data_IF_341822040616
#
_entry.id   IF_341822040616
#
_cell.length_a   1.000
_cell.length_b   1.000
_cell.length_c   1.000
_cell.angle_alpha   90.00
_cell.angle_beta   90.00
_cell.angle_gamma   90.00
#
_symmetry.space_group_name_H-M   'P 1'
#
loop_
_entity.id
_entity.type
_entity.pdbx_description
1 polymer ?
#
# COMPACT_ATOMS: atom_id res chain seq x y z
N UNK A 1 -25.83 15.33 -16.57
CA UNK A 1 -24.74 16.48 -15.60
C UNK A 1 -23.96 14.69 -15.42
N UNK A 2 -22.16 15.57 -15.84
CA UNK A 2 -21.26 14.35 -15.34
C UNK A 2 -21.61 14.36 -13.86
N UNK A 3 -21.72 13.29 -13.03
CA UNK A 3 -21.47 13.21 -11.85
C UNK A 3 -20.13 13.52 -11.57
N UNK A 4 -19.88 14.34 -10.36
CA UNK A 4 -18.39 14.59 -10.13
C UNK A 4 -17.96 13.74 -9.48
N UNK A 5 -16.83 13.62 -10.05
CA UNK A 5 -15.82 12.56 -9.82
C UNK A 5 -14.29 12.44 -8.25
N UNK A 6 -14.91 12.09 -7.08
CA UNK A 6 -14.11 11.97 -6.19
C UNK A 6 -13.27 10.99 -6.41
N UNK A 7 -12.13 11.21 -6.28
CA UNK A 7 -10.98 10.47 -6.23
C UNK A 7 -10.17 10.28 -4.82
N UNK A 8 -10.27 9.26 -4.28
CA UNK A 8 -9.43 9.08 -3.21
C UNK A 8 -7.80 7.94 -3.63
N UNK A 9 -6.87 9.37 -3.42
CA UNK A 9 -5.66 8.84 -3.48
C UNK A 9 -5.02 8.27 -1.82
N UNK A 10 -4.42 7.12 -2.33
CA UNK A 10 -3.85 6.52 -0.58
C UNK A 10 -2.59 5.94 -1.05
N UNK A 11 -1.26 6.36 0.02
CA UNK A 11 -0.69 5.45 0.63
C UNK A 11 -0.93 4.89 1.38
N UNK A 12 -0.92 3.42 1.52
CA UNK A 12 -1.49 2.78 2.41
C UNK A 12 -0.22 2.13 3.23
N UNK A 13 0.75 1.92 2.81
CA UNK A 13 1.96 1.63 3.59
C UNK A 13 2.00 0.71 4.17
N UNK A 14 1.41 -0.63 3.39
CA UNK A 14 1.11 -2.19 4.19
C UNK A 14 2.14 -2.85 3.29
N UNK A 15 2.39 -4.13 3.75
CA UNK A 15 3.58 -4.89 2.95
C UNK A 15 2.64 -4.84 1.34
N UNK A 16 3.66 -5.44 0.81
CA UNK A 16 3.50 -5.20 -0.65
C UNK A 16 3.48 -3.68 -1.17
N UNK A 17 3.41 -2.63 -0.53
CA UNK A 17 2.81 -1.31 -0.90
C UNK A 17 3.51 -0.51 -0.14
N UNK A 18 5.13 -0.09 -0.33
CA UNK A 18 5.03 0.81 0.30
C UNK A 18 5.41 1.27 1.80
N UNK A 19 6.14 1.55 2.58
CA UNK A 19 6.10 1.06 3.87
C UNK A 19 6.80 2.53 4.85
N UNK A 20 6.52 3.62 4.18
CA UNK A 20 6.68 4.85 5.12
C UNK A 20 5.65 5.77 4.52
N UNK A 21 5.46 6.71 5.41
CA UNK A 21 4.60 8.36 4.51
C UNK A 21 3.37 8.00 4.78
N UNK A 22 2.77 7.20 5.18
CA UNK A 22 1.16 6.61 4.74
C UNK A 22 0.22 7.66 4.80
N UNK A 23 -0.37 8.32 3.80
CA UNK A 23 -1.69 9.52 4.06
C UNK A 23 -2.75 9.36 2.79
N UNK A 24 -3.52 10.10 2.83
CA UNK A 24 -4.53 9.88 1.64
C UNK A 24 -4.66 11.41 1.31
N UNK A 25 -5.30 11.73 -0.27
CA UNK A 25 -5.90 12.61 -0.19
C UNK A 25 -7.35 13.08 -1.23
N UNK A 26 -7.60 13.61 -1.68
CA UNK A 26 -9.18 13.84 -2.35
C UNK A 26 -9.07 14.77 -3.49
N UNK A 27 -9.26 14.01 -4.78
CA UNK A 27 -9.21 15.00 -5.80
C UNK A 27 -10.74 14.65 -6.15
N UNK A 28 -10.93 16.54 -6.83
CA UNK A 28 -12.13 16.57 -7.51
C UNK A 28 -11.45 17.30 -9.35
N UNK A 29 -11.72 16.62 -10.27
CA UNK A 29 -11.67 17.31 -11.95
C UNK A 29 -10.49 17.83 -11.51
N UNK A 30 -9.43 16.93 -10.99
CA UNK A 30 -8.25 16.97 -11.87
C UNK A 30 -7.54 17.78 -10.48
N UNK A 31 -8.18 18.58 -9.57
CA UNK A 31 -7.38 18.92 -8.49
C UNK A 31 -7.42 18.44 -6.91
N UNK A 32 -6.62 18.84 -6.55
CA UNK A 32 -6.41 18.35 -4.91
C UNK A 32 -7.44 19.27 -4.33
N UNK A 33 -8.18 18.93 -3.08
CA UNK A 33 -8.83 19.57 -2.34
C UNK A 33 -8.76 19.42 -0.77
N UNK A 34 -8.03 18.04 -0.63
CA UNK A 34 -7.14 17.98 0.39
C UNK A 34 -6.04 16.82 0.58
N UNK A 35 -5.08 16.77 1.07
CA UNK A 35 -4.17 16.01 1.24
C UNK A 35 -3.49 16.10 2.60
N UNK A 36 -3.63 15.33 3.18
CA UNK A 36 -2.83 14.75 4.70
C UNK A 36 -1.78 13.51 5.15
N UNK A 37 -0.81 13.11 5.76
CA UNK A 37 0.36 12.35 6.10
C UNK A 37 -0.27 11.99 7.44
N UNK A 38 -0.32 10.68 7.83
CA UNK A 38 -0.88 10.02 8.92
C UNK A 38 0.13 10.40 9.66
N UNK A 39 1.40 10.80 10.23
CA UNK A 39 2.14 10.87 11.14
C UNK A 39 1.94 12.38 11.45
N UNK A 40 1.10 13.44 10.88
CA UNK A 40 0.77 14.25 11.53
C UNK A 40 -0.91 13.81 12.19
N UNK A 41 -1.39 13.17 12.25
CA UNK A 41 -2.54 12.70 13.04
C UNK A 41 -1.93 11.74 14.30
N UNK A 42 -1.37 11.27 14.07
CA UNK A 42 -0.78 10.13 15.09
C UNK A 42 0.38 10.46 16.29
N UNK A 43 1.10 11.60 15.26
CA UNK A 43 2.22 11.45 16.00
C UNK A 43 3.21 10.79 15.75
N UNK A 44 3.35 9.54 14.97
CA UNK A 44 4.29 8.92 14.87
C UNK A 44 4.85 8.99 13.76
N UNK A 45 6.64 9.41 14.03
CA UNK A 45 7.00 9.94 12.89
C UNK A 45 7.27 8.53 11.35
N UNK A 46 7.10 9.01 10.39
CA UNK A 46 7.29 8.00 9.35
C UNK A 46 6.12 7.16 8.61
N UNK A 47 5.53 7.01 10.14
CA UNK A 47 4.18 5.88 10.67
C UNK A 47 4.24 4.65 9.28
N UNK A 48 5.87 3.81 9.62
CA UNK A 48 6.32 2.55 9.01
C UNK A 48 4.76 1.82 9.16
N UNK A 49 4.91 1.13 8.26
CA UNK A 49 3.68 0.18 8.27
C UNK A 49 2.44 0.43 9.28
N UNK A 50 1.77 1.41 9.25
CA UNK A 50 0.53 2.13 9.72
C UNK A 50 -0.30 2.12 8.17
N UNK A 51 -1.76 2.21 8.41
CA UNK A 51 -2.32 2.32 7.31
C UNK A 51 -3.09 3.45 7.32
N UNK A 52 -3.03 4.45 6.38
CA UNK A 52 -3.66 5.81 6.95
C UNK A 52 -5.08 5.84 6.97
N UNK A 53 -5.67 5.70 8.65
CA UNK A 53 -7.17 5.24 8.76
C UNK A 53 -7.45 6.63 8.80
N UNK A 54 -6.78 7.55 9.71
CA UNK A 54 -7.11 8.73 10.15
C UNK A 54 -6.52 10.17 8.93
N UNK A 55 -5.68 9.11 8.22
CA UNK A 55 -5.74 10.56 6.74
C UNK A 55 -6.87 10.26 6.31
N UNK A 56 -7.75 9.21 5.67
CA UNK A 56 -8.67 8.65 4.56
C UNK A 56 -10.05 9.26 5.79
N UNK A 57 -9.91 9.15 6.97
CA UNK A 57 -11.04 10.18 7.98
C UNK A 57 -10.72 11.10 7.75
N UNK A 58 -9.89 12.10 7.83
CA UNK A 58 -9.61 13.29 7.83
C UNK A 58 -10.01 14.25 6.39
N UNK A 59 -9.72 13.43 5.14
CA UNK A 59 -10.12 13.74 4.00
C UNK A 59 -11.21 13.96 3.81
N UNK A 60 -12.14 12.94 4.07
CA UNK A 60 -14.01 12.95 3.99
C UNK A 60 -14.31 13.94 4.80
N UNK A 61 -13.97 13.63 5.84
CA UNK A 61 -14.38 14.92 6.67
C UNK A 61 -13.83 16.38 6.47
N UNK A 62 -13.09 16.93 6.12
CA UNK A 62 -12.66 18.47 5.55
C UNK A 62 -13.66 18.41 3.92
N UNK A 63 -13.46 17.45 3.44
CA UNK A 63 -14.11 18.09 2.03
C UNK A 63 -15.99 17.54 2.48
N UNK A 64 -15.89 17.37 3.37
CA UNK A 64 -18.05 17.24 3.76
C UNK A 64 -18.44 16.02 2.77
N UNK A 65 -17.90 14.98 2.61
CA UNK A 65 -18.12 13.81 1.45
C UNK A 65 -18.01 12.14 2.31
N UNK A 66 -19.03 11.79 1.92
CA UNK A 66 -19.03 10.00 1.93
C UNK A 66 -18.44 9.49 1.38
N UNK A 67 -17.75 7.79 1.95
CA UNK A 67 -17.32 7.27 1.28
C UNK A 67 -18.09 6.36 0.11
N UNK A 68 -19.32 6.56 -0.06
CA UNK A 68 -20.11 6.21 -0.90
C UNK A 68 -20.17 7.16 -2.34
N UNK A 69 -19.55 8.57 -2.25
CA UNK A 69 -19.45 9.43 -3.45
C UNK A 69 -17.52 9.69 -3.85
N UNK A 70 -16.84 8.70 -3.46
CA UNK A 70 -15.79 8.40 -3.75
C UNK A 70 -16.15 6.92 -4.95
N UNK A 71 -15.51 7.40 -6.13
CA UNK A 71 -16.10 7.01 -7.50
C UNK A 71 -14.41 5.65 -7.54
N UNK A 72 -13.68 6.53 -7.30
CA UNK A 72 -12.20 5.29 -7.69
C UNK A 72 -11.25 6.22 -6.46
N UNK A 73 -10.51 4.79 -6.31
CA UNK A 73 -9.46 4.81 -5.18
C UNK A 73 -7.97 4.78 -5.94
N UNK A 74 -6.96 5.78 -5.47
CA UNK A 74 -5.96 5.59 -6.35
C UNK A 74 -4.79 5.07 -5.99
N UNK A 75 -3.79 4.08 -5.82
CA UNK A 75 -2.35 3.80 -4.96
C UNK A 75 -1.25 4.13 -6.00
N UNK A 76 -0.13 5.09 -5.59
CA UNK A 76 0.63 5.45 -6.52
C UNK A 76 1.86 3.91 -6.25
N UNK A 77 1.28 2.81 -6.35
CA UNK A 77 2.28 0.81 -6.71
C UNK A 77 1.92 0.38 -7.48
N UNK A 78 2.55 -0.57 -8.09
CA UNK A 78 2.12 -1.59 -9.02
C UNK A 78 2.80 -2.74 -8.50
N UNK A 79 1.33 -3.74 -7.69
CA UNK A 79 1.56 -4.65 -7.56
C UNK A 79 2.52 -6.20 -8.04
N UNK A 80 2.72 -5.36 -9.25
CA UNK A 80 3.33 -6.70 -10.34
C UNK A 80 4.87 -6.36 -10.11
N UNK A 81 5.19 -5.11 -9.53
CA UNK A 81 6.68 -5.44 -8.79
C UNK A 81 7.03 -5.41 -7.95
N UNK A 82 5.96 -5.84 -7.46
CA UNK A 82 6.48 -6.63 -6.00
C UNK A 82 7.20 -7.96 -5.83
N UNK A 83 7.16 -8.70 -6.92
CA UNK A 83 7.84 -9.76 -7.09
C UNK A 83 8.60 -9.78 -7.15
N UNK A 84 9.46 -8.70 -8.13
CA UNK A 84 11.05 -8.35 -8.06
C UNK A 84 12.12 -8.20 -6.83
N UNK A 85 11.02 -8.17 -5.85
CA UNK A 85 11.92 -7.90 -4.21
C UNK A 85 11.95 -9.28 -3.43
N UNK A 86 11.34 -10.33 -4.14
CA UNK A 86 11.48 -11.93 -3.51
C UNK A 86 13.02 -12.21 -3.58
N UNK A 87 13.92 -12.06 -5.10
CA UNK A 87 15.10 -12.18 -4.95
C UNK A 87 16.17 -11.93 -3.86
N UNK A 88 15.61 -10.59 -3.66
CA UNK A 88 16.50 -9.89 -2.58
C UNK A 88 16.24 -10.02 -1.38
N UNK A 89 15.12 -10.56 -0.75
CA UNK A 89 14.81 -11.30 0.59
C UNK A 89 14.93 -12.35 0.57
N UNK A 90 15.36 -13.40 -0.13
CA UNK A 90 15.84 -14.66 -0.08
C UNK A 90 17.26 -14.72 -0.02
N UNK A 91 17.90 -13.69 -0.95
CA UNK A 91 19.43 -13.28 -0.54
C UNK A 91 19.85 -12.75 0.91
N UNK A 92 19.01 -12.02 1.80
CA UNK A 92 19.21 -11.61 2.87
C UNK A 92 18.74 -12.70 3.54
N UNK A 93 17.84 -13.68 3.75
CA UNK A 93 17.55 -14.66 4.36
C UNK A 93 19.04 -15.85 4.39
N UNK A 94 19.87 -16.03 3.06
CA UNK A 94 20.32 -17.07 2.92
C UNK A 94 22.27 -16.27 3.92
N UNK A 95 22.21 -14.66 3.42
CA UNK A 95 23.85 -14.20 4.33
C UNK A 95 23.29 -14.53 5.68
N UNK A 96 22.23 -13.97 6.50
CA UNK A 96 21.76 -14.38 7.73
C UNK A 96 21.82 -15.55 8.07
N UNK A 97 21.52 -16.86 7.41
CA UNK A 97 21.99 -18.15 7.80
C UNK A 97 23.17 -18.44 7.48
N UNK A 98 24.40 -17.75 6.68
CA UNK A 98 25.52 -17.63 6.97
C UNK A 98 26.65 -17.33 7.07
N UNK A 99 26.00 -16.75 8.76
CA UNK A 99 26.71 -15.77 9.96
C UNK A 99 27.32 -16.94 10.86
N UNK A 100 27.08 -18.43 10.14
CA UNK A 100 27.93 -19.39 11.17
C UNK A 100 28.69 -20.28 10.65
N UNK A 101 29.34 -19.55 9.41
CA UNK A 101 30.40 -20.24 8.40
C UNK A 101 29.95 -21.93 7.74
N UNK A 102 28.78 -22.68 7.79
CA UNK A 102 28.50 -23.04 7.21
C UNK A 102 26.88 -22.79 6.62
N UNK A 103 26.37 -22.92 5.45
CA UNK A 103 24.89 -22.54 5.27
C UNK A 103 24.25 -23.91 4.70
N UNK A 104 23.20 -24.10 6.17
CA UNK A 104 22.87 -25.37 6.02
C UNK A 104 21.37 -25.36 5.31
N UNK A 105 21.17 -26.01 4.76
CA UNK A 105 20.06 -26.00 3.44
C UNK A 105 18.48 -25.73 4.12
N UNK A 106 18.54 -27.19 5.41
CA UNK A 106 17.18 -27.10 6.02
C UNK A 106 16.84 -25.76 6.83
N UNK A 107 18.02 -25.64 7.02
CA UNK A 107 17.84 -23.71 8.03
C UNK A 107 17.17 -23.20 6.84
N UNK A 108 17.75 -22.90 5.88
CA UNK A 108 17.28 -21.60 4.56
C UNK A 108 15.79 -21.75 4.88
N UNK A 109 15.58 -23.32 4.26
CA UNK A 109 14.45 -23.76 4.12
C UNK A 109 13.54 -23.13 5.24
N UNK A 110 13.26 -23.76 6.24
CA UNK A 110 13.26 -23.35 7.41
C UNK A 110 12.53 -21.67 7.52
N UNK A 111 13.65 -21.05 7.53
CA UNK A 111 13.20 -19.47 7.44
C UNK A 111 12.22 -19.02 6.44
N UNK A 112 12.68 -19.74 4.95
CA UNK A 112 11.15 -19.71 4.26
C UNK A 112 10.31 -19.87 4.37
N UNK A 113 9.56 -21.09 4.95
CA UNK A 113 8.35 -21.24 5.62
C UNK A 113 7.87 -20.66 6.44
N UNK A 114 8.72 -20.47 7.36
CA UNK A 114 8.43 -19.75 8.89
C UNK A 114 7.91 -18.14 8.23
N UNK A 115 8.94 -17.51 7.78
CA UNK A 115 8.33 -16.38 7.08
C UNK A 115 7.21 -16.71 6.55
N UNK A 116 6.31 -17.35 6.21
CA UNK A 116 5.71 -17.41 4.56
C UNK A 116 5.92 -16.66 3.48
N UNK A 117 7.58 -16.58 3.12
CA UNK A 117 7.28 -15.70 1.95
C UNK A 117 6.86 -16.22 0.63
N UNK A 118 6.71 -16.99 0.38
CA UNK A 118 6.20 -17.12 -1.02
C UNK A 118 4.76 -16.62 -1.01
N UNK A 119 4.25 -17.52 -0.31
CA UNK A 119 2.47 -17.21 0.03
C UNK A 119 1.76 -15.51 0.12
N UNK A 120 2.96 -14.76 0.85
CA UNK A 120 3.05 -13.51 0.83
C UNK A 120 3.60 -12.40 -0.56
N UNK A 121 4.68 -13.06 -0.93
CA UNK A 121 4.63 -12.43 -2.03
C UNK A 121 3.79 -12.74 -3.25
N UNK A 122 2.89 -14.06 -3.54
CA UNK A 122 1.89 -14.61 -4.15
C UNK A 122 0.85 -13.30 -4.21
N UNK A 123 0.34 -13.29 -2.43
CA UNK A 123 -1.02 -12.09 -2.09
C UNK A 123 -0.54 -10.89 -2.92
N UNK A 124 0.87 -10.26 -2.80
CA UNK A 124 0.73 -8.84 -2.90
C UNK A 124 1.02 -8.80 -4.25
N UNK A 125 1.20 -9.71 -5.28
CA UNK A 125 1.57 -9.41 -6.33
C UNK A 125 0.22 -9.39 -7.51
N UNK A 126 -0.78 -10.06 -6.69
CA UNK A 126 -2.23 -10.39 -7.39
C UNK A 126 -2.59 -9.50 -7.29
N UNK A 127 -3.75 -8.05 -8.14
CA UNK A 127 -4.17 -7.29 -8.16
C UNK A 127 -5.10 -7.39 -7.28
N UNK A 128 -6.18 -8.60 -7.61
CA UNK A 128 -7.53 -9.14 -6.74
C UNK A 128 -7.51 -8.93 -5.71
N UNK A 129 -6.15 -9.88 -4.95
CA UNK A 129 -6.23 -9.73 -3.64
C UNK A 129 -5.78 -8.35 -3.35
N UNK A 130 -4.64 -7.63 -3.55
CA UNK A 130 -4.73 -5.86 -3.27
C UNK A 130 -5.88 -5.66 -3.25
N UNK A 131 -6.46 -5.15 -4.55
CA UNK A 131 -8.01 -4.35 -4.52
C UNK A 131 -8.65 -4.85 -3.38
N UNK A 132 -8.96 -6.48 -3.03
CA UNK A 132 -10.01 -7.08 -1.70
C UNK A 132 -9.57 -6.40 -0.76
N UNK A 133 -7.69 -6.59 0.00
CA UNK A 133 -7.53 -5.95 0.59
C UNK A 133 -8.05 -4.11 1.35
N UNK A 134 -7.58 -3.62 0.04
CA UNK A 134 -7.80 -1.96 0.07
C UNK A 134 -9.20 -1.74 0.57
N UNK A 135 -10.31 -2.46 -0.78
CA UNK A 135 -11.91 -2.27 -0.12
C UNK A 135 -11.76 -2.32 1.28
N UNK A 136 -11.69 -3.56 1.99
CA UNK A 136 -11.42 -4.22 3.41
C UNK A 136 -11.57 -3.36 4.32
N UNK A 137 -9.95 -2.79 4.01
CA UNK A 137 -9.40 -1.72 5.06
C UNK A 137 -10.22 -0.64 4.89
N UNK A 138 -10.42 0.26 3.85
CA UNK A 138 -11.05 1.49 3.99
C UNK A 138 -12.61 1.44 4.03
N UNK A 139 -13.20 0.32 3.61
CA UNK A 139 -14.68 0.55 3.99
C UNK A 139 -14.99 0.96 3.07
N UNK A 140 -14.68 0.85 2.04
CA UNK A 140 -15.57 1.87 0.24
C UNK A 140 -15.27 0.58 -0.24
N UNK A 141 -16.58 0.27 -0.86
CA UNK A 141 -17.07 -0.85 -1.60
C UNK A 141 -17.81 -0.15 -2.95
N UNK A 142 -17.15 -1.02 -4.35
CA UNK A 142 -18.67 -0.51 -5.34
C UNK A 142 -17.40 0.10 -6.42
N UNK A 143 -16.41 0.79 -5.61
CA UNK A 143 -15.33 1.67 -6.28
C UNK A 143 -14.63 1.20 -6.79
N UNK A 144 -14.29 1.84 -8.36
CA UNK A 144 -12.79 1.35 -8.76
C UNK A 144 -11.25 1.52 -8.04
N UNK A 145 -10.81 0.90 -8.19
CA UNK A 145 -9.50 1.00 -7.81
C UNK A 145 -8.36 0.93 -8.98
N UNK A 146 -7.33 1.61 -8.68
CA UNK A 146 -6.54 2.37 -9.99
C UNK A 146 -5.18 1.91 -9.42
N UNK A 147 -3.98 1.53 -10.12
CA UNK A 147 -2.50 1.44 -9.72
C UNK A 147 -2.10 2.35 -10.46
N UNK A 148 -0.73 2.98 -10.34
CA UNK A 148 -0.12 3.73 -10.86
C UNK A 148 1.46 3.12 -10.64
N UNK A 149 2.32 3.35 -11.47
CA UNK A 149 4.10 3.30 -11.29
C UNK A 149 3.96 4.64 -10.32
N UNK A 150 4.60 4.01 -9.22
CA UNK A 150 5.96 4.98 -8.31
C UNK A 150 6.24 6.22 -8.30
N UNK A 151 6.85 5.66 -9.61
CA UNK A 151 7.72 6.64 -10.45
C UNK A 151 7.37 7.98 -11.49
N UNK A 152 6.24 7.36 -11.61
CA UNK A 152 5.01 8.53 -12.82
C UNK A 152 4.27 9.13 -11.82
N UNK A 153 4.38 9.04 -10.35
CA UNK A 153 3.22 9.54 -9.36
C UNK A 153 3.69 10.83 -9.15
N UNK A 154 4.98 11.11 -9.34
CA UNK A 154 6.04 12.49 -8.71
C UNK A 154 6.29 13.64 -10.29
N UNK A 155 5.69 12.58 -11.50
CA UNK A 155 5.98 13.84 -12.86
C UNK A 155 4.30 14.50 -12.91
N UNK A 156 4.63 15.79 -12.49
CA UNK A 156 3.79 17.15 -12.92
C UNK A 156 3.77 17.22 -14.41
#
# INVERSE_FOLDING_TARGET
>A
MKKSEYILSINPCIYGMNYHDPGAAIILDGEILFAIEEERLNGIKGSKGIFPELSIKACLDYCGIDKNQISCITIGYNPELWMKRLQLELVDIIDKCQENQEVESRKVMNRIIDSNLVDRYKFYSDYENVKNLIMKKTGIEGSEIRFFDHHMSHIH
#
